data_IF_588073016921
#
_entry.id   IF_588073016921
#
_cell.length_a   1.000
_cell.length_b   1.000
_cell.length_c   1.000
_cell.angle_alpha   90.00
_cell.angle_beta   90.00
_cell.angle_gamma   90.00
#
_symmetry.space_group_name_H-M   'P 1'
#
loop_
_entity.id
_entity.type
_entity.pdbx_description
1 polymer ?
#
# COMPACT_ATOMS: atom_id res chain seq x y z
N UNK A 1 -21.96 -1.92 14.30
CA UNK A 1 -21.60 -0.96 14.56
C UNK A 1 -19.80 -1.13 14.86
N UNK A 2 -19.56 -1.75 15.62
CA UNK A 2 -17.79 -2.13 16.13
C UNK A 2 -17.16 -2.34 14.70
N UNK A 3 -17.61 -3.35 13.56
CA UNK A 3 -16.47 -3.70 12.28
C UNK A 3 -16.34 -2.41 11.75
N UNK A 4 -16.96 -1.51 11.52
CA UNK A 4 -16.68 -0.05 11.21
C UNK A 4 -16.03 0.51 11.52
N UNK A 5 -15.95 0.80 12.81
CA UNK A 5 -14.97 1.80 13.67
C UNK A 5 -13.34 0.82 13.43
N UNK A 6 -13.42 -0.60 13.71
CA UNK A 6 -12.32 -1.43 13.81
C UNK A 6 -11.49 -0.56 11.92
N UNK A 7 -12.44 -0.71 10.82
CA UNK A 7 -12.02 -1.02 9.38
C UNK A 7 -11.43 0.36 9.63
N UNK A 8 -11.90 1.57 9.95
CA UNK A 8 -11.32 3.08 9.89
C UNK A 8 -10.18 2.93 10.40
N UNK A 9 -10.12 2.22 11.41
CA UNK A 9 -8.55 2.62 11.98
C UNK A 9 -7.54 1.21 11.55
N UNK A 10 -7.92 0.42 10.99
CA UNK A 10 -6.90 -0.32 10.02
C UNK A 10 -6.71 1.16 8.60
N UNK A 11 -7.87 1.13 8.08
CA UNK A 11 -7.08 2.05 6.93
C UNK A 11 -6.10 3.61 7.53
N UNK A 12 -6.50 3.90 8.11
CA UNK A 12 -6.14 5.29 8.76
C UNK A 12 -4.89 4.83 9.50
N UNK A 13 -4.18 3.69 10.37
CA UNK A 13 -3.04 2.96 10.21
C UNK A 13 -1.91 2.55 9.36
N UNK A 14 -2.72 2.20 8.30
CA UNK A 14 -2.16 2.10 6.59
C UNK A 14 -1.78 3.14 5.59
N UNK A 15 -2.49 3.79 6.05
CA UNK A 15 -2.25 5.55 5.00
C UNK A 15 -1.73 6.12 6.07
N UNK A 16 -1.20 5.96 7.28
CA UNK A 16 0.52 6.64 7.85
C UNK A 16 1.42 6.32 7.93
N UNK A 17 1.24 5.05 7.49
CA UNK A 17 2.31 3.62 7.24
C UNK A 17 2.90 4.55 5.53
N UNK A 18 1.56 4.65 4.85
CA UNK A 18 1.78 5.11 3.26
C UNK A 18 2.70 6.47 3.45
N UNK A 19 2.48 7.15 4.27
CA UNK A 19 2.91 8.66 4.27
C UNK A 19 3.96 8.57 4.97
N UNK A 20 4.68 7.94 5.78
CA UNK A 20 5.98 7.68 6.66
C UNK A 20 6.94 7.58 5.64
N UNK A 21 6.66 6.24 4.89
CA UNK A 21 7.11 5.39 4.14
C UNK A 21 7.30 6.20 2.71
N UNK A 22 6.45 7.42 2.14
CA UNK A 22 6.80 8.24 1.25
C UNK A 22 7.98 9.52 1.74
N UNK A 23 7.63 10.01 3.05
CA UNK A 23 8.55 10.92 3.53
C UNK A 23 9.93 10.09 3.32
N UNK A 24 10.12 9.11 3.89
CA UNK A 24 10.85 8.61 4.62
C UNK A 24 12.27 8.13 2.87
N UNK A 25 11.47 7.89 2.03
CA UNK A 25 12.05 7.58 0.59
C UNK A 25 12.94 8.89 0.03
N UNK A 26 12.36 10.50 0.52
CA UNK A 26 13.19 11.88 0.29
C UNK A 26 14.25 11.25 0.96
N UNK A 27 14.74 10.95 2.41
CA UNK A 27 15.99 10.91 2.87
C UNK A 27 16.88 10.05 2.51
N UNK A 28 16.37 8.89 1.80
CA UNK A 28 17.26 7.78 0.95
C UNK A 28 17.95 8.42 0.23
N UNK A 29 19.58 7.69 0.23
CA UNK A 29 20.60 8.21 -0.84
C UNK A 29 21.33 7.20 -1.58
N UNK A 30 20.61 5.87 -0.96
CA UNK A 30 21.34 4.35 -1.84
C UNK A 30 19.95 3.89 -2.74
N UNK A 31 20.02 4.12 -4.14
CA UNK A 31 18.74 3.62 -5.19
C UNK A 31 18.44 2.23 -4.41
N UNK A 32 18.99 1.25 -4.33
CA UNK A 32 18.65 0.20 -3.27
C UNK A 32 17.55 0.12 -2.36
N UNK A 33 18.00 1.27 -1.37
CA UNK A 33 17.37 1.81 -0.24
C UNK A 33 15.46 2.00 -0.65
N UNK A 34 15.97 3.08 -1.91
CA UNK A 34 15.15 3.57 -2.18
C UNK A 34 14.13 2.52 -2.87
N UNK A 35 14.95 2.06 -3.77
CA UNK A 35 13.58 0.58 -4.31
C UNK A 35 12.95 -0.12 -3.05
N UNK A 36 13.90 -0.69 -2.02
CA UNK A 36 13.05 -0.98 -0.87
C UNK A 36 12.20 -1.09 -0.21
N UNK A 37 12.16 0.20 0.06
CA UNK A 37 10.92 1.50 0.54
C UNK A 37 9.86 1.80 -0.51
N UNK A 38 10.39 1.75 -1.48
CA UNK A 38 9.40 2.03 -2.76
C UNK A 38 8.22 0.74 -2.89
N UNK A 39 8.84 -0.22 -2.74
CA UNK A 39 7.88 -1.79 -2.70
C UNK A 39 6.97 -1.56 -1.35
N UNK A 40 8.15 -1.65 -0.15
CA UNK A 40 7.15 -1.43 0.74
C UNK A 40 6.10 -0.65 1.12
N UNK A 41 6.16 0.77 0.43
CA UNK A 41 5.48 1.79 0.28
C UNK A 41 4.14 1.06 -1.02
N UNK A 42 4.43 0.32 -2.15
CA UNK A 42 3.21 -0.06 -2.87
C UNK A 42 2.71 -1.09 -2.26
N UNK A 43 3.55 -1.80 -1.35
CA UNK A 43 2.62 -2.96 -0.49
C UNK A 43 1.27 -2.19 0.35
N UNK A 44 2.03 -1.27 0.96
CA UNK A 44 1.18 -0.89 1.90
C UNK A 44 -0.20 -0.03 1.00
N UNK A 45 -0.21 0.43 0.00
CA UNK A 45 -1.33 0.86 -1.00
C UNK A 45 -1.78 0.04 -2.10
N UNK A 46 -1.07 -1.74 -1.97
CA UNK A 46 -1.91 -2.59 -2.18
C UNK A 46 -2.97 -3.05 -1.06
N UNK A 47 -2.66 -3.09 0.17
CA UNK A 47 -3.43 -3.35 1.30
C UNK A 47 -4.64 -2.37 1.64
N UNK A 48 -4.35 -1.15 1.43
CA UNK A 48 -5.19 -0.37 1.43
C UNK A 48 -6.26 -0.67 0.65
N UNK A 49 -6.21 -0.24 -0.87
CA UNK A 49 -7.16 -0.57 -1.65
C UNK A 49 -7.97 -1.91 -1.38
N UNK A 50 -7.12 -3.30 -0.56
CA UNK A 50 -7.94 -4.27 -0.42
C UNK A 50 -8.69 -4.26 0.81
N UNK A 51 -8.36 -3.63 1.46
CA UNK A 51 -9.40 -3.46 2.48
C UNK A 51 -10.27 -2.68 2.20
N UNK A 52 -10.25 -1.32 1.25
CA UNK A 52 -11.61 -0.29 1.05
C UNK A 52 -12.56 -1.49 -0.13
N UNK A 53 -11.63 -2.45 -0.94
CA UNK A 53 -12.58 -3.53 -1.67
C UNK A 53 -13.50 -4.17 -0.95
N UNK A 54 -13.03 -4.61 0.75
CA UNK A 54 -13.54 -5.63 1.49
C UNK A 54 -14.53 -4.53 2.01
N UNK A 55 -14.51 -3.44 2.07
CA UNK A 55 -15.75 -2.52 2.84
C UNK A 55 -16.72 -2.22 1.86
N UNK A 56 -16.36 -1.81 0.28
CA UNK A 56 -17.30 -1.37 -0.43
C UNK A 56 -17.78 -2.53 -1.29
N UNK A 57 -16.96 -3.79 -1.05
CA UNK A 57 -17.98 -4.63 -2.08
C UNK A 57 -17.87 -4.39 -4.10
N UNK A 58 -16.76 -3.83 -3.87
CA UNK A 58 -16.42 -3.21 -5.37
C UNK A 58 -15.50 -3.96 -6.46
N UNK A 59 -15.48 -5.08 -7.02
CA UNK A 59 -14.58 -6.36 -7.88
C UNK A 59 -13.24 -5.54 -8.81
N UNK A 60 -14.13 -4.00 -8.78
CA UNK A 60 -12.25 -3.43 -9.82
C UNK A 60 -11.36 -2.99 -9.11
N UNK A 61 -11.53 -3.09 -7.27
CA UNK A 61 -10.89 -2.39 -6.48
C UNK A 61 -9.78 -4.04 -6.32
N UNK A 62 -10.11 -5.24 -6.17
CA UNK A 62 -9.25 -6.33 -6.21
C UNK A 62 -8.24 -6.15 -7.41
N UNK A 63 -8.90 -6.08 -8.46
CA UNK A 63 -7.98 -6.09 -9.55
C UNK A 63 -6.93 -5.01 -9.44
N UNK A 64 -7.16 -3.94 -9.03
CA UNK A 64 -6.68 -2.50 -8.83
C UNK A 64 -5.35 -3.04 -7.78
N UNK A 65 -5.83 -3.94 -7.02
CA UNK A 65 -4.75 -4.16 -5.34
C UNK A 65 -4.05 -5.07 -6.30
N UNK A 66 -4.56 -5.97 -7.00
CA UNK A 66 -3.33 -7.00 -7.36
C UNK A 66 -2.33 -6.81 -8.47
N UNK A 67 -3.03 -5.68 -9.71
CA UNK A 67 -1.93 -5.13 -10.69
C UNK A 67 -0.97 -4.18 -9.45
N UNK A 68 -1.14 -3.47 -8.83
CA UNK A 68 -0.54 -2.75 -7.72
C UNK A 68 0.32 -3.51 -7.08
N UNK A 69 0.04 -5.21 -6.76
CA UNK A 69 0.72 -5.90 -6.11
C UNK A 69 2.01 -6.42 -7.07
N UNK A 70 1.60 -7.07 -8.08
CA UNK A 70 2.29 -6.94 -9.33
C UNK A 70 3.18 -6.51 -10.11
N UNK A 71 2.77 -5.36 -10.45
CA UNK A 71 3.73 -4.14 -10.95
C UNK A 71 4.26 -3.50 -10.15
N UNK A 72 4.39 -3.04 -9.69
CA UNK A 72 5.32 -2.09 -8.13
C UNK A 72 5.95 -2.68 -7.24
N UNK A 73 4.83 -4.08 -6.29
CA UNK A 73 5.36 -4.65 -5.70
C UNK A 73 6.39 -5.64 -5.79
N UNK A 74 6.05 -6.25 -6.74
CA UNK A 74 7.31 -7.61 -7.43
C UNK A 74 8.13 -7.54 -8.84
N UNK A 75 7.35 -6.96 -9.83
CA UNK A 75 8.00 -6.21 -10.78
C UNK A 75 9.49 -5.19 -10.88
N UNK A 76 8.57 -4.02 -10.69
CA UNK A 76 9.91 -3.27 -10.04
C UNK A 76 11.37 -3.30 -9.05
N UNK A 77 11.17 -4.14 -7.91
CA UNK A 77 12.27 -4.70 -7.22
C UNK A 77 13.23 -5.19 -7.73
N UNK A 78 12.73 -6.39 -9.00
CA UNK A 78 13.51 -7.66 -9.85
C UNK A 78 14.26 -6.87 -10.77
N UNK A 79 14.18 -5.48 -11.37
CA UNK A 79 15.16 -5.06 -12.63
C UNK A 79 15.72 -3.71 -11.24
#
# INVERSE_FOLDING_TARGET
MNNWIEAYFVIDFISAGLLLTAVSMNALKRIESCVKAYTLNSWLLASLIFVIALMNGETHLYAAAGITVLSKGILIPLF
#
